data_IF_055195369157
#
_entry.id   IF_055195369157
#
_cell.length_a   1.000
_cell.length_b   1.000
_cell.length_c   1.000
_cell.angle_alpha   90.00
_cell.angle_beta   90.00
_cell.angle_gamma   90.00
#
_symmetry.space_group_name_H-M   'P 1'
#
loop_
_entity.id
_entity.type
_entity.pdbx_description
1 polymer ?
#
# COMPACT_ATOMS: atom_id res chain seq x y z
N UNK A 1 13.78 23.19 -12.83
CA UNK A 1 13.82 22.57 -14.00
C UNK A 1 12.30 22.28 -14.78
N UNK A 2 11.55 23.38 -14.44
CA UNK A 2 10.52 23.90 -15.76
C UNK A 2 9.02 23.14 -14.82
N UNK A 3 9.00 22.67 -14.19
CA UNK A 3 7.78 22.26 -13.45
C UNK A 3 7.10 23.30 -12.86
N UNK A 4 6.01 23.09 -13.72
CA UNK A 4 4.34 23.77 -12.73
C UNK A 4 4.16 23.33 -11.16
N UNK A 5 4.38 23.99 -10.02
CA UNK A 5 4.17 23.36 -9.16
C UNK A 5 2.89 23.71 -8.27
N UNK A 6 2.41 22.90 -7.69
CA UNK A 6 0.98 23.42 -6.88
C UNK A 6 1.16 23.01 -5.46
N UNK A 7 1.35 23.41 -4.66
CA UNK A 7 1.25 23.08 -3.05
C UNK A 7 -0.05 23.31 -2.51
N UNK A 8 -0.83 22.07 -2.13
CA UNK A 8 -2.00 21.94 -1.33
C UNK A 8 -1.56 21.66 -0.29
N UNK A 9 -2.78 22.70 0.36
CA UNK A 9 -3.01 22.31 2.11
C UNK A 9 -4.54 22.20 2.41
N UNK A 10 -4.16 20.82 2.96
CA UNK A 10 -5.88 19.92 3.32
C UNK A 10 -5.65 19.95 4.95
N UNK A 11 -6.97 19.95 5.66
CA UNK A 11 -6.71 19.58 7.08
C UNK A 11 -6.42 20.72 7.52
N UNK A 12 -5.28 19.75 9.17
CA UNK A 12 -4.92 20.14 10.24
C UNK A 12 -3.25 20.91 9.30
N UNK A 13 -3.24 21.34 8.06
CA UNK A 13 -1.65 21.69 7.91
C UNK A 13 -0.61 21.08 6.92
N UNK A 14 -1.62 19.94 6.32
CA UNK A 14 -0.95 18.88 5.73
C UNK A 14 -0.43 18.98 3.94
N UNK A 15 0.83 19.21 3.95
CA UNK A 15 0.84 19.59 2.69
C UNK A 15 1.37 18.58 1.06
N UNK A 16 1.02 18.57 0.72
CA UNK A 16 1.25 18.12 -0.60
C UNK A 16 1.57 18.65 -1.59
N UNK A 17 2.42 17.90 -2.83
CA UNK A 17 2.74 19.03 -4.43
C UNK A 17 1.80 17.92 -5.26
N UNK A 18 1.49 18.50 -5.98
CA UNK A 18 1.24 18.07 -7.26
C UNK A 18 1.84 19.64 -8.08
N UNK A 19 3.34 18.68 -8.99
CA UNK A 19 4.01 19.05 -9.73
C UNK A 19 3.44 18.46 -11.30
N UNK A 20 3.95 19.11 -12.51
CA UNK A 20 3.77 19.12 -13.80
C UNK A 20 4.67 19.52 -15.10
N UNK A 21 5.48 18.25 -15.66
CA UNK A 21 6.19 19.26 -17.02
C UNK A 21 5.48 18.61 -18.02
N UNK A 22 5.66 19.74 -18.58
CA UNK A 22 4.82 20.07 -20.44
C UNK A 22 3.33 19.61 -20.19
N UNK A 23 2.74 20.19 -21.08
CA UNK A 23 0.99 19.44 -21.33
C UNK A 23 0.92 18.56 -22.32
N UNK A 24 0.05 17.60 -22.43
CA UNK A 24 0.02 16.47 -23.82
C UNK A 24 -0.81 15.32 -22.63
N UNK A 25 -1.02 14.03 -23.82
CA UNK A 25 -1.73 13.08 -23.36
C UNK A 25 -0.75 12.42 -23.90
N UNK A 26 -0.62 10.94 -23.20
CA UNK A 26 -0.77 10.62 -22.12
C UNK A 26 -0.11 11.12 -20.76
N UNK A 27 -1.09 11.39 -19.79
CA UNK A 27 -0.22 11.98 -18.48
C UNK A 27 0.15 10.94 -17.84
N UNK A 28 1.80 10.20 -17.59
CA UNK A 28 2.58 9.61 -16.78
C UNK A 28 2.51 10.38 -15.31
N UNK A 29 1.96 10.04 -14.31
CA UNK A 29 2.33 10.16 -13.24
C UNK A 29 3.03 9.38 -12.05
N UNK A 30 3.51 9.76 -11.49
CA UNK A 30 4.84 9.02 -10.22
C UNK A 30 3.85 9.38 -8.69
N UNK A 31 3.70 8.67 -7.84
CA UNK A 31 2.59 9.09 -6.86
C UNK A 31 3.93 8.70 -5.76
N UNK A 32 4.39 9.35 -5.18
CA UNK A 32 4.76 8.79 -3.52
C UNK A 32 4.61 9.67 -2.30
N UNK A 33 5.61 9.23 -0.80
CA UNK A 33 4.93 10.23 0.50
C UNK A 33 6.30 10.73 0.83
N UNK A 34 6.72 11.70 1.86
CA UNK A 34 7.18 12.14 2.47
C UNK A 34 7.59 12.19 4.02
N UNK A 35 6.34 12.00 4.36
CA UNK A 35 6.30 11.57 5.60
C UNK A 35 7.08 10.41 6.07
N UNK A 36 7.05 9.72 7.22
CA UNK A 36 7.75 8.70 7.42
C UNK A 36 6.79 8.57 9.28
N UNK A 37 6.87 7.11 9.73
CA UNK A 37 6.29 6.88 10.63
C UNK A 37 7.17 7.14 11.90
N UNK A 38 6.82 7.38 13.27
CA UNK A 38 8.30 7.57 14.19
C UNK A 38 9.50 6.35 14.48
N UNK A 39 9.89 7.33 14.92
CA UNK A 39 11.63 6.21 14.85
C UNK A 39 11.72 5.02 15.83
N UNK A 40 10.67 4.90 17.13
CA UNK A 40 11.03 4.53 17.45
C UNK A 40 11.70 4.54 19.45
N UNK A 41 12.22 3.86 19.36
CA UNK A 41 13.32 4.19 20.54
C UNK A 41 14.45 5.09 20.33
N UNK A 42 14.68 6.18 20.46
CA UNK A 42 16.08 6.97 19.98
C UNK A 42 17.54 6.62 20.10
N UNK A 43 17.59 5.54 21.56
CA UNK A 43 19.60 5.49 21.63
C UNK A 43 19.55 3.53 21.05
N UNK A 44 18.45 3.26 20.20
CA UNK A 44 18.59 2.06 19.91
C UNK A 44 18.72 2.07 18.21
N UNK A 45 18.98 3.38 17.62
CA UNK A 45 19.55 3.78 16.31
C UNK A 45 20.73 3.79 16.53
N UNK A 46 22.13 3.35 15.53
CA UNK A 46 23.42 3.50 15.66
C UNK A 46 23.69 4.96 14.81
N UNK A 47 22.62 5.60 14.23
CA UNK A 47 22.71 7.04 13.38
C UNK A 47 21.48 7.65 13.56
N UNK A 48 21.92 8.62 14.06
CA UNK A 48 20.21 10.09 14.00
C UNK A 48 19.39 9.62 13.17
N UNK A 49 18.28 8.79 13.65
CA UNK A 49 17.02 8.78 12.44
C UNK A 49 16.62 10.00 11.32
N UNK A 50 17.05 11.45 11.92
CA UNK A 50 16.53 12.65 10.90
C UNK A 50 17.85 12.94 10.75
N UNK A 51 19.26 12.58 11.11
CA UNK A 51 20.62 13.19 10.36
C UNK A 51 20.97 11.56 9.62
N UNK A 52 20.88 11.87 8.16
CA UNK A 52 20.91 10.73 7.35
C UNK A 52 23.04 10.41 7.37
N UNK A 53 23.42 9.85 7.45
CA UNK A 53 24.79 9.14 7.18
C UNK A 53 25.02 7.68 5.34
N UNK A 54 25.76 8.36 5.41
CA UNK A 54 26.26 7.34 4.30
C UNK A 54 27.22 6.80 4.97
N UNK A 55 27.12 5.08 5.01
CA UNK A 55 28.44 4.72 5.55
C UNK A 55 28.47 3.37 4.93
N UNK A 56 29.62 2.78 4.09
CA UNK A 56 30.01 1.16 3.63
C UNK A 56 28.44 1.13 2.26
N UNK A 57 28.62 2.01 1.45
CA UNK A 57 27.65 2.41 0.68
C UNK A 57 26.31 2.26 0.67
N UNK A 58 26.10 2.05 1.75
CA UNK A 58 24.54 2.30 2.82
C UNK A 58 23.78 3.55 2.95
N UNK A 59 23.19 4.40 2.86
CA UNK A 59 22.21 5.24 3.30
C UNK A 59 21.64 4.87 4.32
N UNK A 60 21.70 5.63 5.69
CA UNK A 60 21.29 5.32 6.92
C UNK A 60 20.10 6.75 7.31
N UNK A 61 18.79 6.41 7.42
CA UNK A 61 17.92 7.22 7.94
C UNK A 61 16.48 6.75 8.27
N UNK A 62 16.14 7.10 8.79
CA UNK A 62 14.14 7.22 8.56
C UNK A 62 13.59 7.55 7.44
N UNK A 63 12.24 6.94 6.32
CA UNK A 63 12.35 7.16 5.34
C UNK A 63 13.53 6.54 4.00
N UNK A 64 14.59 6.32 4.43
CA UNK A 64 15.37 6.14 3.37
C UNK A 64 14.80 5.17 2.41
N UNK A 65 14.67 4.16 2.64
CA UNK A 65 13.77 2.90 2.07
C UNK A 65 12.15 3.13 2.11
N UNK A 66 11.66 3.81 3.14
CA UNK A 66 9.89 4.42 2.58
C UNK A 66 9.63 5.74 3.15
N UNK A 67 9.50 6.38 1.79
CA UNK A 67 9.95 5.89 0.52
C UNK A 67 10.55 6.75 0.00
N UNK A 68 11.56 7.63 0.35
CA UNK A 68 12.03 9.08 0.47
C UNK A 68 12.92 8.93 -1.05
N UNK A 69 13.48 7.13 -1.05
CA UNK A 69 14.48 6.82 -2.07
C UNK A 69 14.41 6.36 -3.32
N UNK A 70 12.95 6.55 -3.26
CA UNK A 70 11.69 6.18 -4.60
C UNK A 70 11.75 7.38 -5.41
N UNK A 71 11.11 8.63 -4.50
CA UNK A 71 10.87 9.80 -5.44
C UNK A 71 12.04 10.60 -5.50
N UNK A 72 13.50 10.29 -4.52
CA UNK A 72 14.53 11.16 -4.97
C UNK A 72 14.89 10.41 -6.21
N UNK A 73 14.90 9.25 -6.28
CA UNK A 73 15.33 8.39 -8.19
C UNK A 73 14.36 9.21 -9.39
N UNK A 74 13.11 9.19 -8.88
CA UNK A 74 12.10 9.51 -9.78
C UNK A 74 12.47 11.03 -10.55
N UNK A 75 12.44 11.69 -9.50
CA UNK A 75 12.84 12.96 -9.65
C UNK A 75 14.06 13.50 -9.98
N UNK A 76 15.73 12.41 -9.92
CA UNK A 76 16.76 12.24 -10.53
C UNK A 76 16.74 11.86 -11.78
N UNK A 77 15.74 11.03 -12.28
CA UNK A 77 15.27 10.31 -13.66
C UNK A 77 14.86 11.41 -14.59
N UNK A 78 13.82 12.23 -14.25
CA UNK A 78 13.62 13.81 -14.89
C UNK A 78 14.55 14.26 -15.13
N UNK A 79 15.75 14.91 -13.93
CA UNK A 79 16.15 16.20 -14.15
C UNK A 79 17.19 15.54 -15.24
N UNK A 80 18.19 14.00 -15.26
CA UNK A 80 18.59 13.77 -16.27
C UNK A 80 18.00 13.73 -17.78
N UNK A 81 16.50 13.22 -17.92
CA UNK A 81 16.09 13.52 -19.02
C UNK A 81 15.89 14.72 -19.69
N UNK A 82 15.10 15.95 -18.78
CA UNK A 82 15.24 17.31 -19.12
C UNK A 82 16.76 17.76 -19.68
N UNK A 83 17.84 17.42 -18.67
CA UNK A 83 18.98 18.03 -19.05
C UNK A 83 19.66 17.13 -20.53
N UNK A 84 19.25 15.96 -21.02
CA UNK A 84 19.36 15.64 -22.12
C UNK A 84 18.11 16.14 -23.56
N UNK A 85 17.83 16.69 -23.40
CA UNK A 85 16.35 17.44 -24.31
C UNK A 85 15.43 15.92 -24.61
N UNK A 86 15.22 15.03 -23.73
CA UNK A 86 14.10 14.19 -24.32
C UNK A 86 12.95 15.04 -24.51
N UNK A 87 12.24 14.40 -25.75
CA UNK A 87 11.23 14.81 -25.95
C UNK A 87 10.35 13.62 -25.49
N UNK A 88 9.08 14.41 -25.04
CA UNK A 88 8.25 13.64 -24.20
C UNK A 88 6.71 14.34 -25.21
N UNK A 89 6.28 12.81 -25.67
CA UNK A 89 5.53 12.73 -26.28
C UNK A 89 3.72 12.51 -25.63
N UNK A 90 3.58 13.60 -24.66
CA UNK A 90 2.64 13.56 -23.47
C UNK A 90 2.83 14.42 -22.37
N UNK A 91 2.63 14.12 -20.98
CA UNK A 91 3.06 15.02 -19.86
C UNK A 91 3.67 14.12 -19.35
N UNK A 92 4.01 14.97 -18.05
CA UNK A 92 4.64 13.69 -16.73
C UNK A 92 4.44 14.67 -15.41
N UNK A 93 3.71 14.05 -14.42
CA UNK A 93 3.29 15.09 -13.22
C UNK A 93 3.94 13.75 -11.82
N UNK A 94 3.77 14.82 -10.75
CA UNK A 94 4.52 14.10 -9.58
C UNK A 94 3.39 14.17 -8.76
N UNK A 95 2.49 13.59 -7.98
CA UNK A 95 1.77 13.30 -6.61
C UNK A 95 2.94 13.33 -5.61
N UNK A 96 3.18 14.53 -4.70
CA UNK A 96 4.10 13.88 -3.10
C UNK A 96 3.17 14.28 -2.53
N UNK A 97 3.19 13.24 -1.39
CA UNK A 97 2.41 13.74 -0.11
C UNK A 97 3.11 13.87 1.16
N UNK A 98 2.39 14.05 2.12
CA UNK A 98 3.40 14.12 3.67
C UNK A 98 1.96 13.52 4.47
N UNK A 99 1.32 12.82 4.13
CA UNK A 99 0.51 11.86 5.02
C UNK A 99 -0.36 10.91 4.28
N UNK A 100 0.43 9.80 4.23
CA UNK A 100 0.28 8.59 4.04
C UNK A 100 0.40 7.60 4.84
N UNK A 101 1.42 7.85 5.94
CA UNK A 101 1.55 6.97 6.76
C UNK A 101 0.57 7.33 8.18
N UNK A 102 -0.68 8.45 8.41
CA UNK A 102 -0.99 8.69 9.60
C UNK A 102 -2.37 8.83 8.90
N UNK A 103 -2.35 10.55 8.08
CA UNK A 103 -3.41 11.26 7.66
C UNK A 103 -3.95 11.78 6.59
N UNK A 104 -4.26 9.96 5.88
CA UNK A 104 -4.62 9.41 4.59
C UNK A 104 -5.63 9.98 4.24
N UNK A 105 -6.37 10.98 4.56
CA UNK A 105 -7.64 11.85 4.44
C UNK A 105 -7.08 12.90 3.58
N UNK A 106 -6.26 13.83 4.11
CA UNK A 106 -5.57 14.97 4.07
C UNK A 106 -4.39 14.78 3.10
N UNK A 107 -3.71 13.23 2.45
CA UNK A 107 -2.65 12.76 1.40
C UNK A 107 -3.23 12.87 0.27
N UNK A 108 -3.08 11.41 -0.42
CA UNK A 108 -3.37 11.69 -1.55
C UNK A 108 -4.64 11.27 -2.12
N UNK A 109 -5.51 11.32 -1.38
CA UNK A 109 -7.39 11.13 -1.52
C UNK A 109 -7.69 12.18 -1.66
N UNK A 110 -6.99 13.45 -1.11
CA UNK A 110 -7.59 14.94 -1.15
C UNK A 110 -7.32 15.54 -2.37
N UNK A 111 -5.78 15.22 -2.77
CA UNK A 111 -5.58 15.56 -3.96
C UNK A 111 -6.20 15.37 -5.32
N UNK A 112 -6.32 14.24 -5.17
CA UNK A 112 -6.94 13.23 -6.14
C UNK A 112 -8.74 13.87 -6.28
N UNK A 113 -9.44 14.12 -5.45
CA UNK A 113 -10.30 14.94 -5.18
C UNK A 113 -10.07 16.27 -5.67
N UNK A 114 -9.07 17.18 -5.55
CA UNK A 114 -8.81 18.18 -6.10
C UNK A 114 -8.61 18.75 -7.56
N UNK A 115 -7.87 17.71 -8.01
CA UNK A 115 -7.52 17.27 -9.49
C UNK A 115 -8.79 16.59 -10.01
N UNK A 116 -10.07 15.56 -9.86
CA UNK A 116 -10.66 16.05 -10.18
C UNK A 116 -12.06 17.15 -10.36
N UNK A 117 -11.37 18.14 -9.43
CA UNK A 117 -12.45 19.45 -9.53
C UNK A 117 -11.70 20.17 -10.46
N UNK A 118 -10.29 20.05 -10.44
CA UNK A 118 -9.37 20.93 -11.49
C UNK A 118 -9.63 20.37 -12.71
N UNK A 119 -10.34 19.34 -13.49
CA UNK A 119 -10.24 18.30 -14.31
C UNK A 119 -9.16 17.79 -14.92
N UNK A 120 -8.11 17.48 -13.96
CA UNK A 120 -6.20 17.31 -14.02
C UNK A 120 -6.86 15.54 -14.33
N UNK A 121 -6.31 15.17 -15.52
CA UNK A 121 -6.40 13.84 -15.85
C UNK A 121 -4.94 12.92 -15.27
N UNK A 122 -4.89 11.80 -15.21
CA UNK A 122 -3.75 11.00 -15.02
C UNK A 122 -4.20 9.43 -16.09
N UNK A 123 -2.98 8.91 -16.94
CA UNK A 123 -3.67 8.03 -17.89
C UNK A 123 -2.82 6.59 -17.26
N UNK A 124 -1.51 6.56 -16.12
CA UNK A 124 -0.96 5.88 -15.74
C UNK A 124 0.05 6.15 -14.84
N UNK A 125 -0.44 5.52 -13.91
CA UNK A 125 0.63 5.83 -12.46
C UNK A 125 1.39 4.78 -11.86
N UNK A 126 2.95 5.21 -11.46
CA UNK A 126 4.04 4.41 -10.47
C UNK A 126 3.51 5.10 -9.15
N UNK A 127 3.57 4.03 -8.49
CA UNK A 127 3.84 4.76 -7.08
C UNK A 127 5.48 3.75 -6.68
N UNK A 128 6.12 5.07 -5.92
CA UNK A 128 7.83 4.84 -5.73
C UNK A 128 8.02 3.94 -4.30
N UNK A 129 6.65 2.87 -4.22
CA UNK A 129 6.96 2.08 -2.71
C UNK A 129 8.03 1.36 -2.85
N UNK A 130 8.66 1.24 -1.37
CA UNK A 130 9.82 -0.14 -1.43
C UNK A 130 9.18 -1.62 -1.95
N UNK A 131 9.27 -2.02 -3.14
CA UNK A 131 8.55 -3.27 -3.98
C UNK A 131 9.57 -4.39 -3.70
N UNK A 132 10.72 -3.91 -4.12
CA UNK A 132 11.59 -5.54 -3.79
C UNK A 132 11.93 -5.96 -2.73
N UNK A 133 12.00 -7.48 -3.10
CA UNK A 133 12.09 -7.98 -2.06
C UNK A 133 13.29 -8.64 -1.39
N UNK A 134 14.26 -9.50 -2.65
CA UNK A 134 15.45 -9.71 -2.35
C UNK A 134 16.06 -8.90 -2.82
N UNK A 135 16.49 -8.28 -4.09
CA UNK A 135 16.94 -7.95 -5.04
C UNK A 135 16.28 -6.57 -5.39
N UNK A 136 16.93 -5.70 -5.84
CA UNK A 136 16.27 -4.34 -6.91
C UNK A 136 15.70 -4.99 -7.94
N UNK A 137 14.42 -4.70 -8.18
CA UNK A 137 13.67 -5.28 -9.16
C UNK A 137 13.51 -6.70 -9.31
N UNK A 138 13.23 -7.44 -8.31
CA UNK A 138 12.70 -8.81 -8.37
C UNK A 138 11.17 -8.60 -8.46
N UNK A 139 10.47 -7.44 -8.12
CA UNK A 139 8.98 -7.41 -7.59
C UNK A 139 8.57 -6.32 -8.46
N UNK A 140 7.19 -6.11 -8.99
CA UNK A 140 6.50 -5.17 -8.64
C UNK A 140 5.18 -5.55 -7.94
N UNK A 141 4.30 -4.60 -7.74
CA UNK A 141 2.95 -4.78 -7.07
C UNK A 141 2.02 -4.13 -7.99
N UNK A 142 1.10 -5.03 -8.33
CA UNK A 142 -0.14 -5.14 -9.31
C UNK A 142 -1.64 -4.74 -8.31
N UNK A 143 -1.57 -5.01 -7.41
CA UNK A 143 -2.41 -4.85 -6.13
C UNK A 143 -1.95 -5.28 -4.72
N UNK A 144 -2.94 -4.96 -3.78
CA UNK A 144 -2.85 -4.88 -2.32
C UNK A 144 -4.07 -5.59 -1.97
N UNK A 145 -3.77 -6.22 -0.99
CA UNK A 145 -4.82 -6.55 -0.19
C UNK A 145 -5.63 -5.32 0.30
N UNK A 146 -7.04 -5.48 0.57
CA UNK A 146 -7.55 -4.26 1.54
C UNK A 146 -7.43 -5.01 3.06
N UNK A 147 -7.42 -3.96 4.13
CA UNK A 147 -7.11 -4.38 5.20
C UNK A 147 -8.53 -3.70 6.07
N UNK A 148 -8.93 -4.71 7.07
CA UNK A 148 -10.14 -4.11 7.67
C UNK A 148 -10.01 -4.46 9.34
N UNK A 149 -10.03 -3.27 10.33
CA UNK A 149 -10.09 -3.74 12.01
C UNK A 149 -11.41 -3.71 12.85
N UNK A 150 -11.73 -4.63 13.37
CA UNK A 150 -12.70 -4.84 13.98
C UNK A 150 -12.25 -4.50 15.67
N UNK A 151 -13.14 -4.05 16.49
CA UNK A 151 -12.87 -3.37 17.74
C UNK A 151 -14.49 -4.30 18.15
N UNK A 152 -14.78 -5.78 19.02
CA UNK A 152 -15.33 -5.91 19.78
C UNK A 152 -15.41 -6.13 21.24
N UNK A 153 -16.61 -5.55 21.94
CA UNK A 153 -16.81 -5.17 23.08
C UNK A 153 -17.96 -6.53 23.02
N UNK A 154 -17.18 -7.34 23.86
CA UNK A 154 -18.67 -8.36 24.94
C UNK A 154 -18.96 -7.49 26.33
N UNK A 155 -20.18 -7.74 26.90
CA UNK A 155 -20.89 -7.24 27.84
C UNK A 155 -21.56 -8.74 28.58
N UNK A 156 -20.97 -8.68 29.96
CA UNK A 156 -21.45 -9.51 30.82
C UNK A 156 -21.72 -8.87 32.00
N UNK A 157 -22.09 -9.93 32.99
CA UNK A 157 -22.50 -9.06 34.59
C UNK A 157 -21.36 -9.50 35.66
N UNK A 158 -20.88 -8.76 36.22
CA UNK A 158 -19.85 -8.75 36.83
C UNK A 158 -20.29 -9.89 38.41
N UNK A 159 -19.41 -10.56 38.88
CA UNK A 159 -19.52 -11.47 40.10
C UNK A 159 -18.75 -11.94 40.80
N UNK A 160 -18.85 -12.63 41.91
CA UNK A 160 -17.60 -13.09 42.74
C UNK A 160 -17.17 -14.55 42.02
N UNK A 161 -16.24 -15.07 41.80
CA UNK A 161 -15.57 -15.84 40.98
C UNK A 161 -16.23 -17.54 41.52
N UNK A 162 -16.80 -17.54 43.25
CA UNK A 162 -17.12 -18.40 43.67
C UNK A 162 -18.94 -18.84 43.72
N UNK A 163 -19.23 -17.94 42.97
CA UNK A 163 -20.72 -18.02 42.44
C UNK A 163 -21.09 -17.42 41.40
N UNK A 164 -20.23 -18.26 40.42
CA UNK A 164 -20.55 -18.00 38.53
C UNK A 164 -21.86 -18.09 38.51
N UNK A 165 -22.91 -18.63 38.95
CA UNK A 165 -24.48 -18.59 38.34
C UNK A 165 -25.21 -17.59 38.64
N UNK A 166 -24.27 -16.66 39.56
CA UNK A 166 -25.07 -15.16 40.01
C UNK A 166 -24.20 -13.88 38.57
N UNK A 167 -23.28 -14.80 37.78
CA UNK A 167 -22.46 -13.88 36.82
C UNK A 167 -22.84 -14.00 35.69
N UNK A 168 -22.17 -13.60 34.86
CA UNK A 168 -22.22 -13.60 33.65
C UNK A 168 -20.47 -13.24 32.55
N UNK A 169 -19.78 -14.22 32.36
CA UNK A 169 -18.67 -14.08 32.45
C UNK A 169 -18.28 -13.82 30.82
N UNK A 170 -18.16 -12.67 30.29
CA UNK A 170 -18.25 -11.57 28.72
C UNK A 170 -16.70 -12.54 28.43
N UNK A 171 -15.60 -12.78 29.32
CA UNK A 171 -14.49 -13.42 28.57
C UNK A 171 -14.68 -14.80 28.07
N UNK A 172 -15.38 -15.48 28.13
CA UNK A 172 -15.74 -16.93 27.83
C UNK A 172 -16.65 -16.66 26.31
N UNK A 173 -17.48 -15.25 26.48
CA UNK A 173 -18.21 -15.09 25.17
C UNK A 173 -17.17 -14.61 24.25
N UNK A 174 -16.11 -13.63 24.63
CA UNK A 174 -14.81 -13.25 23.36
C UNK A 174 -14.19 -14.43 22.99
N UNK A 175 -13.70 -15.40 23.64
CA UNK A 175 -12.95 -16.94 23.66
C UNK A 175 -13.64 -17.38 22.51
N UNK A 176 -15.07 -17.74 22.44
CA UNK A 176 -15.66 -18.63 21.77
C UNK A 176 -16.20 -17.72 20.56
N UNK A 177 -16.43 -16.56 20.15
CA UNK A 177 -16.21 -15.27 19.24
C UNK A 177 -14.88 -15.80 18.44
N UNK A 178 -14.38 -15.63 18.68
CA UNK A 178 -12.80 -14.98 18.22
C UNK A 178 -12.36 -16.95 17.69
N UNK A 179 -12.76 -17.81 18.34
CA UNK A 179 -12.13 -19.40 18.23
C UNK A 179 -13.25 -19.54 16.66
N UNK A 180 -14.61 -18.97 17.02
CA UNK A 180 -15.75 -19.14 15.44
C UNK A 180 -14.92 -18.16 14.33
N UNK A 181 -14.15 -16.98 14.46
CA UNK A 181 -13.84 -16.31 13.30
C UNK A 181 -12.49 -16.87 12.81
N UNK A 182 -11.44 -17.14 14.03
CA UNK A 182 -10.36 -18.58 13.25
C UNK A 182 -10.47 -19.47 12.38
N UNK A 183 -11.46 -19.79 12.72
CA UNK A 183 -11.65 -21.19 12.53
C UNK A 183 -12.56 -20.87 10.79
N UNK A 184 -12.87 -19.62 10.83
CA UNK A 184 -13.79 -19.25 9.28
C UNK A 184 -12.99 -19.29 8.33
N UNK A 185 -13.11 -19.68 7.10
CA UNK A 185 -12.71 -19.38 5.63
C UNK A 185 -13.23 -18.44 5.07
N UNK A 186 -12.31 -17.50 5.07
CA UNK A 186 -13.29 -16.59 4.52
C UNK A 186 -13.24 -16.59 2.95
N UNK A 187 -12.24 -17.03 2.27
CA UNK A 187 -12.30 -17.39 0.83
C UNK A 187 -11.16 -18.06 0.53
N UNK A 188 -10.95 -18.86 -0.64
CA UNK A 188 -9.64 -20.01 -0.89
C UNK A 188 -8.52 -18.87 -2.07
N UNK A 189 -8.32 -17.57 -2.05
CA UNK A 189 -7.43 -16.50 -2.58
C UNK A 189 -8.07 -17.25 -4.29
N UNK A 190 -6.99 -16.75 -5.32
CA UNK A 190 -7.53 -16.51 -6.34
C UNK A 190 -5.68 -16.78 -7.04
N UNK A 191 -5.75 -16.51 -8.56
CA UNK A 191 -4.55 -16.31 -9.48
C UNK A 191 -3.89 -15.22 -8.78
N UNK A 192 -3.90 -14.09 -8.45
CA UNK A 192 -3.65 -13.16 -7.76
C UNK A 192 -3.65 -12.65 -6.49
N UNK A 193 -4.38 -13.28 -5.75
CA UNK A 193 -4.48 -13.31 -4.33
C UNK A 193 -3.91 -14.18 -3.41
N UNK A 194 -3.48 -14.42 -2.34
CA UNK A 194 -3.44 -15.04 -1.27
C UNK A 194 -4.87 -15.58 -0.48
N UNK A 195 -5.21 -16.55 -0.13
CA UNK A 195 -6.60 -16.29 1.25
C UNK A 195 -6.94 -15.07 1.92
N UNK A 196 -7.74 -14.38 2.23
CA UNK A 196 -8.23 -13.58 2.82
C UNK A 196 -7.90 -14.28 4.28
N UNK A 197 -7.14 -13.60 5.37
CA UNK A 197 -7.24 -14.34 6.97
C UNK A 197 -7.29 -13.18 8.00
N UNK A 198 -7.25 -13.70 9.08
CA UNK A 198 -7.86 -12.64 10.46
C UNK A 198 -6.56 -12.83 11.68
N UNK A 199 -6.01 -11.82 12.10
CA UNK A 199 -5.68 -12.58 13.12
C UNK A 199 -5.71 -11.24 14.13
N UNK A 200 -5.68 -11.76 15.39
CA UNK A 200 -6.01 -10.97 16.70
C UNK A 200 -5.14 -10.51 17.36
N UNK A 201 -5.41 -8.69 17.25
CA UNK A 201 -4.23 -8.35 17.95
C UNK A 201 -4.44 -7.58 19.35
N UNK A 202 -5.36 -7.58 19.96
CA UNK A 202 -5.65 -7.68 21.91
C UNK A 202 -6.69 -8.11 22.18
N UNK A 203 -6.72 -8.85 23.80
CA UNK A 203 -7.87 -8.78 24.32
C UNK A 203 -7.35 -8.36 25.46
N UNK A 204 -8.49 -7.32 26.02
CA UNK A 204 -8.00 -6.57 27.29
C UNK A 204 -9.75 -6.62 27.90
N UNK A 205 -9.50 -6.88 29.19
CA UNK A 205 -10.22 -6.74 29.60
C UNK A 205 -9.76 -5.86 31.13
N UNK A 206 -8.56 -5.66 31.55
CA UNK A 206 -8.43 -4.40 32.34
C UNK A 206 -8.75 -5.02 33.55
N UNK A 207 -8.86 -6.61 34.34
CA UNK A 207 -9.46 -6.63 35.64
C UNK A 207 -7.96 -7.59 36.45
N UNK A 208 -7.88 -6.68 37.53
CA UNK A 208 -6.65 -7.05 38.46
C UNK A 208 -7.26 -7.46 39.42
N UNK A 209 -7.82 -8.03 39.28
CA UNK A 209 -8.79 -8.94 40.95
C UNK A 209 -8.90 -10.23 40.18
N UNK A 210 -8.08 -11.11 40.92
CA UNK A 210 -8.52 -12.50 40.42
C UNK A 210 -9.90 -13.79 41.09
N UNK A 211 -10.40 -12.66 42.34
CA UNK A 211 -11.50 -13.63 42.64
C UNK A 211 -13.09 -12.87 41.86
N UNK A 212 -12.48 -11.70 41.04
CA UNK A 212 -13.90 -11.06 40.42
C UNK A 212 -14.06 -11.64 38.87
N UNK A 213 -14.69 -11.95 38.48
CA UNK A 213 -15.83 -12.02 37.34
C UNK A 213 -15.87 -10.50 36.26
N UNK A 214 -15.25 -10.24 35.23
CA UNK A 214 -15.45 -8.49 34.93
C UNK A 214 -16.84 -8.49 34.39
N UNK A 215 -17.03 -7.45 34.27
CA UNK A 215 -18.55 -7.21 33.61
C UNK A 215 -18.12 -6.33 32.02
N UNK A 216 -17.20 -6.65 31.35
CA UNK A 216 -16.66 -6.46 29.85
C UNK A 216 -14.98 -7.13 29.49
N UNK A 217 -15.46 -7.30 28.08
CA UNK A 217 -14.18 -8.04 27.70
C UNK A 217 -14.30 -7.11 26.28
N UNK A 218 -13.38 -6.25 25.65
CA UNK A 218 -12.64 -6.10 24.63
C UNK A 218 -12.18 -6.66 24.06
N UNK A 219 -11.89 -7.00 22.39
CA UNK A 219 -10.68 -7.27 21.88
C UNK A 219 -10.65 -7.09 20.41
N UNK A 220 -9.64 -6.65 19.71
CA UNK A 220 -9.35 -6.18 18.47
C UNK A 220 -8.67 -6.95 17.86
N UNK A 221 -9.33 -7.50 15.84
CA UNK A 221 -8.35 -7.94 15.45
C UNK A 221 -8.67 -7.51 13.59
N UNK A 222 -7.59 -7.89 12.93
CA UNK A 222 -7.35 -7.40 11.51
C UNK A 222 -7.61 -8.26 10.52
N UNK A 223 -8.11 -8.23 9.57
CA UNK A 223 -8.99 -9.45 8.43
C UNK A 223 -8.01 -8.37 6.97
N UNK A 224 -7.04 -8.88 6.76
CA UNK A 224 -6.16 -8.43 5.73
C UNK A 224 -7.37 -9.30 4.18
N UNK A 225 -8.01 -8.92 3.85
CA UNK A 225 -8.90 -9.62 2.19
C UNK A 225 -8.34 -9.40 1.02
N UNK A 226 -8.71 -10.01 0.31
CA UNK A 226 -8.48 -10.21 -1.22
C UNK A 226 -9.77 -9.40 -1.90
N UNK A 227 -9.66 -9.29 -3.70
CA UNK A 227 -10.60 -8.96 -4.24
C UNK A 227 -12.55 -10.04 -4.39
N UNK A 228 -12.71 -10.80 -3.65
CA UNK A 228 -13.29 -12.37 -3.47
C UNK A 228 -14.41 -11.72 -2.09
N UNK A 229 -13.99 -10.50 -1.29
CA UNK A 229 -14.61 -10.49 -0.07
C UNK A 229 -14.60 -8.50 -0.40
N UNK A 230 -15.40 -8.25 0.66
CA UNK A 230 -16.04 -6.41 0.73
C UNK A 230 -15.45 -5.91 2.67
N UNK A 231 -15.62 -5.22 2.73
CA UNK A 231 -16.08 -4.59 4.04
C UNK A 231 -17.33 -4.91 4.83
N UNK A 232 -18.11 -4.56 4.18
CA UNK A 232 -19.49 -4.72 4.34
C UNK A 232 -20.15 -6.22 4.42
N UNK A 233 -19.49 -7.41 3.32
CA UNK A 233 -19.51 -8.55 4.13
C UNK A 233 -18.93 -8.81 5.05
N UNK A 234 -17.81 -8.48 4.64
CA UNK A 234 -17.16 -9.24 6.26
C UNK A 234 -17.76 -8.82 7.64
N UNK A 235 -18.27 -7.35 7.44
CA UNK A 235 -18.71 -7.19 8.83
C UNK A 235 -19.97 -7.98 8.87
N UNK A 236 -21.14 -8.22 8.03
CA UNK A 236 -21.93 -9.16 8.38
C UNK A 236 -21.46 -10.26 8.96
N UNK A 237 -20.59 -10.71 8.10
CA UNK A 237 -20.30 -12.31 8.98
C UNK A 237 -19.91 -12.14 10.17
N UNK A 238 -18.96 -11.24 10.47
CA UNK A 238 -18.46 -11.02 11.62
C UNK A 238 -19.82 -10.78 12.84
N UNK A 239 -20.38 -10.30 12.75
CA UNK A 239 -22.07 -9.72 12.83
C UNK A 239 -22.90 -11.12 13.39
N UNK A 240 -22.26 -11.87 12.54
CA UNK A 240 -23.59 -13.28 12.67
C UNK A 240 -23.49 -13.80 13.54
N UNK A 241 -21.22 -14.08 13.55
CA UNK A 241 -20.88 -15.08 14.19
C UNK A 241 -21.27 -14.79 15.83
N UNK A 242 -21.06 -12.79 16.14
CA UNK A 242 -21.18 -12.82 17.47
C UNK A 242 -22.48 -12.83 17.79
N UNK A 243 -23.70 -12.66 17.41
CA UNK A 243 -25.26 -12.99 17.32
C UNK A 243 -24.76 -14.31 18.22
N UNK A 244 -24.07 -15.20 17.08
CA UNK A 244 -24.58 -17.01 17.57
C UNK A 244 -23.89 -17.30 18.64
N UNK A 245 -23.33 -16.18 19.46
CA UNK A 245 -22.38 -16.08 20.82
C UNK A 245 -23.73 -15.82 22.25
N UNK A 246 -23.85 -14.57 21.50
CA UNK A 246 -24.30 -13.62 22.73
C UNK A 246 -24.87 -12.25 21.67
N UNK A 247 -25.90 -11.96 22.56
CA UNK A 247 -26.57 -10.77 22.01
C UNK A 247 -26.32 -9.36 22.18
N UNK A 248 -25.53 -9.50 23.51
CA UNK A 248 -25.16 -8.23 24.54
C UNK A 248 -23.51 -8.12 23.86
N UNK A 249 -23.41 -7.81 22.72
CA UNK A 249 -22.03 -7.00 22.40
C UNK A 249 -22.24 -5.55 21.71
N UNK A 250 -21.01 -4.79 21.63
CA UNK A 250 -20.78 -3.74 20.40
C UNK A 250 -19.74 -4.20 19.77
N UNK A 251 -20.02 -4.02 18.18
CA UNK A 251 -19.01 -4.21 16.95
C UNK A 251 -18.81 -2.95 16.19
N UNK A 252 -17.74 -2.65 16.02
CA UNK A 252 -17.23 -1.60 15.63
C UNK A 252 -16.13 -1.94 14.04
N UNK A 253 -16.39 -1.08 13.37
CA UNK A 253 -15.06 -2.19 11.81
C UNK A 253 -14.78 -0.72 11.40
N UNK A 254 -13.32 -0.60 11.46
CA UNK A 254 -12.74 0.24 10.66
C UNK A 254 -11.94 0.02 9.57
N UNK A 255 -12.02 0.48 8.39
CA UNK A 255 -11.63 0.44 7.10
C UNK A 255 -10.61 1.13 6.84
N UNK A 256 -9.31 0.99 6.87
CA UNK A 256 -8.67 1.69 6.26
C UNK A 256 -8.33 2.09 4.47
N UNK A 257 -7.98 0.90 3.96
CA UNK A 257 -7.88 1.43 2.33
C UNK A 257 -8.43 -0.01 1.94
N UNK A 258 -9.06 0.01 0.46
CA UNK A 258 -9.59 -1.18 -0.30
C UNK A 258 -8.84 -1.67 -1.06
N UNK A 259 -8.95 -3.37 -0.90
CA UNK A 259 -8.27 -3.83 -2.15
C UNK A 259 -8.19 -3.48 -4.03
N UNK A 260 -7.27 -3.51 -4.14
CA UNK A 260 -7.25 -3.02 -5.51
C UNK A 260 -6.16 -4.52 -6.26
N UNK A 261 -6.44 -4.20 -7.80
CA UNK A 261 -5.89 -5.11 -8.62
C UNK A 261 -5.63 -4.26 -9.69
N UNK A 262 -4.45 -3.91 -10.46
CA UNK A 262 -4.59 -3.44 -11.53
C UNK A 262 -4.36 -4.53 -12.80
N UNK A 263 -4.85 -5.04 -13.72
CA UNK A 263 -4.73 -6.32 -14.46
C UNK A 263 -3.51 -5.43 -15.55
N UNK A 264 -2.40 -6.44 -15.37
CA UNK A 264 -1.25 -5.87 -16.26
C UNK A 264 -1.76 -5.75 -17.51
N UNK A 265 -1.10 -4.62 -18.11
CA UNK A 265 -0.83 -4.12 -19.48
C UNK A 265 0.25 -3.70 -20.11
N UNK A 266 0.27 -3.23 -21.19
CA UNK A 266 1.68 -2.73 -21.82
C UNK A 266 2.29 -1.76 -21.39
N UNK A 267 1.71 -0.80 -20.16
CA UNK A 267 2.57 0.03 -19.00
C UNK A 267 3.31 -0.73 -18.47
N UNK A 268 2.94 -2.35 -17.57
CA UNK A 268 3.36 -3.12 -16.67
C UNK A 268 4.03 -3.69 -17.17
N UNK A 269 4.42 -3.91 -19.11
CA UNK A 269 5.27 -4.99 -19.58
C UNK A 269 6.31 -4.36 -20.17
N UNK A 270 5.90 -2.33 -19.97
CA UNK A 270 7.00 -1.66 -20.14
C UNK A 270 7.95 -1.70 -19.11
N UNK A 271 7.83 -1.67 -17.86
CA UNK A 271 8.47 -1.40 -16.55
C UNK A 271 9.20 -3.03 -16.43
N UNK A 272 8.30 -4.45 -16.86
CA UNK A 272 9.40 -5.24 -16.75
C UNK A 272 10.59 -5.36 -17.70
N UNK A 273 10.60 -4.79 -18.86
CA UNK A 273 11.36 -4.51 -19.96
C UNK A 273 12.43 -3.73 -19.47
N UNK A 274 12.15 -2.65 -18.71
CA UNK A 274 12.73 -1.52 -18.48
C UNK A 274 14.22 -2.07 -17.03
N UNK A 275 13.44 -2.83 -16.26
CA UNK A 275 14.05 -3.53 -15.38
C UNK A 275 15.14 -4.75 -15.69
N UNK A 276 14.91 -5.57 -16.80
CA UNK A 276 15.44 -6.51 -17.39
C UNK A 276 16.85 -5.50 -18.26
N UNK A 277 16.35 -4.73 -18.72
CA UNK A 277 17.38 -3.76 -19.70
C UNK A 277 18.37 -3.68 -18.58
N UNK A 278 17.92 -2.72 -17.38
CA UNK A 278 19.11 -1.85 -16.51
C UNK A 278 19.87 -3.23 -15.81
N UNK A 279 18.90 -3.85 -15.14
CA UNK A 279 19.53 -4.70 -13.81
C UNK A 279 19.49 -6.22 -14.24
N UNK A 280 19.26 -6.52 -15.69
CA UNK A 280 19.32 -7.82 -15.99
C UNK A 280 18.49 -9.32 -15.12
N UNK A 281 17.11 -8.64 -14.22
CA UNK A 281 16.54 -9.29 -13.42
C UNK A 281 14.97 -9.28 -14.00
N UNK A 282 14.28 -10.51 -14.33
CA UNK A 282 12.53 -10.74 -14.19
C UNK A 282 12.00 -10.66 -13.18
N UNK A 283 10.99 -9.84 -13.19
CA UNK A 283 10.34 -9.21 -12.26
C UNK A 283 9.24 -10.05 -11.93
N UNK A 284 8.90 -10.32 -10.42
CA UNK A 284 7.94 -10.78 -10.57
C UNK A 284 6.33 -10.19 -10.12
N UNK A 285 4.96 -10.36 -10.65
CA UNK A 285 3.91 -9.61 -10.15
C UNK A 285 3.33 -10.26 -9.14
N UNK A 286 3.34 -9.09 -8.20
CA UNK A 286 2.87 -9.46 -7.14
C UNK A 286 1.91 -8.85 -6.35
N UNK A 287 1.08 -9.08 -5.24
CA UNK A 287 -0.28 -8.67 -4.70
C UNK A 287 -0.09 -8.65 -3.06
N UNK A 288 1.12 -9.16 -2.85
CA UNK A 288 1.71 -9.40 -1.41
C UNK A 288 1.79 -7.77 -0.71
N UNK A 289 2.13 -8.20 0.82
CA UNK A 289 2.30 -7.20 1.18
C UNK A 289 1.21 -6.12 1.90
N UNK A 290 1.49 -5.22 2.52
CA UNK A 290 1.03 -3.81 3.47
C UNK A 290 -0.10 -2.58 2.19
N UNK A 291 -0.60 -2.16 2.78
CA UNK A 291 -1.70 -0.99 2.02
C UNK A 291 -0.71 -0.27 1.42
N UNK A 292 -1.09 1.20 0.65
CA UNK A 292 -0.29 2.16 -0.29
C UNK A 292 -1.38 2.65 -0.49
N UNK A 293 -1.00 4.38 -1.26
CA UNK A 293 -1.37 5.20 -2.02
C UNK A 293 -2.24 4.45 -3.13
N UNK A 294 -1.41 3.49 -3.77
CA UNK A 294 -2.54 3.06 -5.34
C UNK A 294 -3.35 2.79 -4.73
N UNK A 295 -4.00 2.26 -3.47
CA UNK A 295 -5.72 1.54 -3.37
C UNK A 295 -6.39 3.12 -3.36
N UNK A 296 -5.84 4.63 -3.42
CA UNK A 296 -6.92 5.63 -3.99
C UNK A 296 -6.57 6.14 -5.41
N UNK A 297 -5.05 5.60 -5.81
CA UNK A 297 -4.89 6.39 -7.28
C UNK A 297 -5.62 5.41 -8.46
N UNK A 298 -6.33 3.88 -8.22
CA UNK A 298 -6.79 3.00 -9.01
C UNK A 298 -8.02 3.13 -9.65
N UNK A 299 -8.86 4.26 -8.70
CA UNK A 299 -10.01 4.87 -8.92
C UNK A 299 -9.96 5.76 -10.08
N UNK A 300 -8.56 6.22 -10.15
CA UNK A 300 -8.32 7.14 -11.24
C UNK A 300 -7.72 7.11 -12.78
N UNK A 301 -6.71 6.29 -12.80
CA UNK A 301 -5.89 5.35 -13.57
C UNK A 301 -5.67 4.15 -13.11
N UNK A 302 -5.04 3.55 -13.84
CA UNK A 302 -4.30 1.90 -14.04
C UNK A 302 -2.72 2.12 -13.02
N UNK A 303 -3.03 1.49 -12.14
CA UNK A 303 -1.31 2.05 -11.35
C UNK A 303 -0.68 0.76 -11.11
N UNK A 304 0.43 0.57 -10.92
CA UNK A 304 1.60 -0.08 -10.29
C UNK A 304 2.55 0.32 -9.05
N UNK A 305 3.05 -0.30 -8.26
CA UNK A 305 4.00 0.01 -7.40
C UNK A 305 5.27 -0.77 -7.49
N UNK A 306 6.04 0.20 -7.81
CA UNK A 306 8.03 -0.40 -8.08
C UNK A 306 8.51 0.43 -6.99
N UNK A 307 9.88 0.39 -6.86
CA UNK A 307 10.68 1.04 -5.98
C UNK A 307 11.84 -0.12 -5.34
N UNK A 308 12.49 0.60 -4.74
CA UNK A 308 13.81 0.07 -3.63
C UNK A 308 13.09 -1.60 -2.51
N UNK A 309 14.71 -1.86 -2.42
CA UNK A 309 14.11 -3.18 -1.76
C UNK A 309 13.24 -2.89 -0.11
N UNK A 310 12.39 -3.62 0.30
CA UNK A 310 11.57 -3.52 1.16
C UNK A 310 12.24 -4.25 2.86
N UNK A 311 13.42 -4.21 3.01
CA UNK A 311 14.22 -4.79 3.69
C UNK A 311 14.41 -4.33 5.21
N UNK A 312 14.62 -2.88 5.48
CA UNK A 312 14.23 -1.76 6.58
C UNK A 312 13.29 -1.08 7.10
N UNK A 313 12.49 -0.92 5.94
CA UNK A 313 11.15 -0.41 6.17
C UNK A 313 10.64 -0.13 7.55
N UNK A 314 10.10 0.39 8.33
CA UNK A 314 9.94 0.91 9.48
C UNK A 314 10.94 0.30 10.75
N UNK A 315 11.90 -0.44 10.38
CA UNK A 315 12.99 -0.57 11.41
C UNK A 315 13.86 0.04 11.83
N UNK A 316 14.07 0.08 13.16
CA UNK A 316 15.35 0.76 13.54
C UNK A 316 16.44 0.47 12.40
N UNK A 317 17.48 1.79 12.59
CA UNK A 317 18.11 1.48 11.29
C UNK A 317 18.16 1.27 10.18
N UNK A 318 16.94 2.08 9.74
CA UNK A 318 16.40 1.78 7.96
C UNK A 318 17.40 2.00 7.37
N UNK A 319 17.74 1.58 6.06
CA UNK A 319 18.56 1.91 5.40
C UNK A 319 18.78 1.47 3.73
N UNK A 320 19.25 1.70 2.70
CA UNK A 320 19.14 1.67 1.76
C UNK A 320 20.56 1.92 0.64
N UNK A 321 20.60 0.80 -0.17
CA UNK A 321 21.80 0.71 -0.98
C UNK A 321 21.82 2.14 -1.75
N UNK A 322 23.01 2.96 -1.78
CA UNK A 322 23.12 4.09 -2.59
C UNK A 322 23.26 3.68 -4.14
N UNK A 323 23.92 2.29 -4.43
CA UNK A 323 23.93 1.82 -5.70
C UNK A 323 22.45 1.41 -6.12
N UNK A 324 21.83 1.03 -5.45
CA UNK A 324 20.26 0.17 -5.92
C UNK A 324 19.33 1.47 -5.88
N UNK A 325 19.46 2.95 -5.21
CA UNK A 325 18.68 4.18 -5.82
C UNK A 325 19.50 5.01 -6.99
N UNK A 326 20.49 4.67 -7.46
CA UNK A 326 21.32 4.66 -8.76
C UNK A 326 20.56 3.91 -9.87
N UNK A 327 20.62 2.24 -9.49
CA UNK A 327 19.97 1.54 -10.53
C UNK A 327 18.73 2.18 -10.85
N UNK A 328 17.87 2.30 -9.48
CA UNK A 328 16.15 2.79 -9.99
C UNK A 328 16.05 3.64 -10.79
N UNK A 329 17.20 4.69 -10.33
CA UNK A 329 17.01 5.94 -10.83
C UNK A 329 17.50 5.53 -13.02
N UNK A 330 18.10 4.76 -13.27
CA UNK A 330 18.55 4.14 -14.32
C UNK A 330 17.16 3.51 -14.97
N UNK A 331 16.35 2.75 -14.05
CA UNK A 331 15.43 2.06 -14.50
C UNK A 331 14.16 2.83 -14.70
N UNK A 332 14.27 3.99 -13.56
CA UNK A 332 12.66 4.73 -14.24
C UNK A 332 12.97 6.09 -15.08
N UNK A 333 14.23 6.15 -15.62
CA UNK A 333 14.61 6.81 -16.75
C UNK A 333 14.28 6.12 -18.14
N UNK A 334 14.47 4.69 -18.43
CA UNK A 334 14.48 3.48 -18.80
C UNK A 334 12.90 3.40 -19.59
N UNK A 335 11.89 3.59 -18.34
CA UNK A 335 10.36 3.18 -18.10
C UNK A 335 9.98 4.45 -18.72
N UNK A 336 10.15 5.67 -18.28
CA UNK A 336 9.81 7.02 -19.03
C UNK A 336 10.22 6.97 -20.26
N UNK A 337 11.46 6.96 -21.02
CA UNK A 337 11.25 6.95 -22.10
C UNK A 337 10.68 5.93 -22.83
N UNK A 338 10.42 4.89 -22.78
CA UNK A 338 9.97 3.78 -23.43
C UNK A 338 8.16 4.01 -23.45
N UNK A 339 7.47 4.56 -22.22
CA UNK A 339 6.52 5.20 -21.97
C UNK A 339 6.05 5.62 -22.81
N UNK A 340 6.93 6.93 -23.18
CA UNK A 340 6.43 8.02 -24.54
C UNK A 340 6.94 7.91 -25.70
N UNK A 341 8.01 7.08 -26.27
CA UNK A 341 8.63 6.57 -27.20
C UNK A 341 8.69 5.12 -27.57
N UNK A 342 7.80 3.95 -27.63
CA UNK A 342 7.56 2.87 -27.49
C UNK A 342 8.52 2.53 -28.57
N UNK A 343 10.07 1.43 -28.40
CA UNK A 343 10.38 0.68 -29.46
C UNK A 343 9.64 -0.27 -30.06
N UNK A 344 10.13 -0.59 -31.06
CA UNK A 344 9.16 -1.27 -31.92
C UNK A 344 9.12 -2.58 -31.73
N UNK A 345 9.91 -3.13 -30.93
CA UNK A 345 9.72 -4.32 -30.15
C UNK A 345 8.64 -4.86 -29.16
N UNK A 346 8.19 -3.77 -28.74
CA UNK A 346 6.84 -3.65 -27.77
C UNK A 346 5.43 -3.92 -28.81
N UNK A 347 5.77 -2.99 -29.88
CA UNK A 347 4.37 -2.74 -31.06
C UNK A 347 3.98 -4.46 -31.08
N UNK A 348 5.14 -5.05 -31.15
CA UNK A 348 4.51 -6.49 -32.36
C UNK A 348 4.72 -7.51 -31.09
N UNK A 349 4.71 -7.53 -29.79
CA UNK A 349 4.30 -7.89 -28.91
C UNK A 349 2.96 -8.29 -28.65
N UNK A 350 2.13 -6.81 -28.67
CA UNK A 350 0.51 -6.08 -28.40
C UNK A 350 -0.24 -6.99 -29.69
N UNK A 351 0.33 -7.19 -30.92
CA UNK A 351 -0.52 -7.75 -32.27
C UNK A 351 -0.07 -9.09 -32.20
N UNK A 352 0.75 -9.88 -31.07
CA UNK A 352 0.58 -11.10 -31.09
C UNK A 352 -0.60 -11.77 -29.87
N UNK A 353 -1.35 -10.46 -28.64
CA UNK A 353 -1.74 -11.26 -28.01
C UNK A 353 -3.49 -10.63 -28.92
N UNK A 354 -3.79 -9.62 -29.46
CA UNK A 354 -4.48 -9.44 -30.19
C UNK A 354 -5.22 -10.25 -30.62
N UNK A 355 -4.16 -10.96 -31.90
CA UNK A 355 -4.47 -11.85 -32.30
C UNK A 355 -4.70 -13.48 -31.90
N UNK A 356 -4.79 -13.81 -30.71
CA UNK A 356 -4.68 -15.29 -29.91
C UNK A 356 -6.35 -15.20 -29.65
N UNK A 357 -7.02 -13.57 -29.12
CA UNK A 357 -8.44 -13.58 -28.52
C UNK A 357 -9.63 -13.93 -30.22
N UNK A 358 -9.00 -14.27 -31.13
CA UNK A 358 -10.03 -14.03 -32.21
C UNK A 358 -10.26 -15.63 -32.90
N UNK A 359 -9.89 -16.13 -32.28
CA UNK A 359 -10.33 -18.39 -32.72
C UNK A 359 -11.77 -18.23 -32.46
N UNK A 360 -11.94 -19.21 -33.32
CA UNK A 360 -13.77 -19.64 -33.07
C UNK A 360 -13.98 -20.52 -32.18
N UNK A 361 -14.72 -19.95 -31.02
CA UNK A 361 -15.45 -21.39 -30.15
C UNK A 361 -15.81 -22.02 -30.89
N UNK A 362 -15.24 -23.89 -30.74
CA UNK A 362 -15.58 -24.69 -31.19
C UNK A 362 -17.03 -25.71 -30.16
N UNK A 363 -18.00 -25.49 -30.47
CA UNK A 363 -19.05 -26.07 -29.79
C UNK A 363 -19.11 -27.28 -29.00
#
# INVERSE_FOLDING_TARGET
SGFDCEILEFGDKVKNLYAKYINGVPNLCFAGHVDVVPPGQLKDWAFGPFNPEVRDGMLYGRGAADMKSGVAAFIAAMVNLIAEKFQFNGSISALITSAEESMEEYGTKAVLEWMKNKQKKIDFCVVGEPTSSKKLGDTIKIGRRGSVTFELICHGKQGHVAYPDLADNPIYKVISILSKVKNTTFDHGNKYFQPSHCEVTTIDVGNNTSNLIPGSATTRFNIRYNNEQTPGGLYKLIDEICSSVTDDYKLFMHSSRDVFLSTPDRNTDIMLDAINKVISIDAALSTSGGTSDAAFIKDVCPVIEFGIINKTAHQINECVSVNDIHKLTAIYKEFIENYFNPTNKILNQVNVVSNISSGPLLA
#
